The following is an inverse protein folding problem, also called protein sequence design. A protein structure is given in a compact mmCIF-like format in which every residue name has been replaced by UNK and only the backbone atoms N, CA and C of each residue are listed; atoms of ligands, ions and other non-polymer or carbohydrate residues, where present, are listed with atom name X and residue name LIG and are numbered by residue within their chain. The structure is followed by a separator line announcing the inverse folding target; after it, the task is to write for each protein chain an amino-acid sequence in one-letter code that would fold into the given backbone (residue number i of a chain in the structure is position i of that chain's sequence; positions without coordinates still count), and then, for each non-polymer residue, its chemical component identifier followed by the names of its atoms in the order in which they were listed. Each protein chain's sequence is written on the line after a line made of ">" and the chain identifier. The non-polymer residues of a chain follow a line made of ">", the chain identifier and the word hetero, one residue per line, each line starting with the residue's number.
data_IF_180902281356
#
_entry.id   IF_180902281356
#
_cell.length_a   1.000
_cell.length_b   1.000
_cell.length_c   1.000
_cell.angle_alpha   90.00
_cell.angle_beta   90.00
_cell.angle_gamma   90.00
#
_symmetry.space_group_name_H-M   'P 1'
#
loop_
_entity.id
_entity.type
_entity.pdbx_description
1 polymer ?
#
# COMPACT_ATOMS: atom_id res chain seq x y z
N UNK A 1 46.01 -42.11 -19.61
CA UNK A 1 45.09 -43.06 -18.47
C UNK A 1 45.39 -42.09 -17.26
N UNK A 2 43.69 -41.43 -16.53
CA UNK A 2 43.86 -40.36 -15.44
C UNK A 2 43.79 -39.21 -15.63
N UNK A 3 42.61 -38.47 -15.84
CA UNK A 3 41.74 -38.48 -14.81
C UNK A 3 40.40 -37.84 -15.03
N UNK A 4 39.29 -37.82 -15.51
CA UNK A 4 38.32 -36.67 -15.57
C UNK A 4 37.98 -36.79 -14.03
N UNK A 5 37.45 -35.30 -14.12
CA UNK A 5 35.92 -35.46 -12.87
C UNK A 5 36.54 -34.19 -12.30
N UNK A 6 36.17 -32.99 -12.37
CA UNK A 6 35.50 -32.07 -10.97
C UNK A 6 35.33 -30.51 -11.49
N UNK A 7 34.76 -30.31 -12.89
CA UNK A 7 33.95 -29.28 -13.50
C UNK A 7 32.54 -29.66 -13.53
N UNK A 8 31.74 -29.68 -12.36
CA UNK A 8 30.61 -29.64 -11.97
C UNK A 8 30.64 -28.92 -10.47
N UNK A 9 29.92 -28.10 -10.47
CA UNK A 9 29.51 -27.41 -9.31
C UNK A 9 29.75 -25.84 -9.29
N UNK A 10 29.92 -25.17 -11.03
CA UNK A 10 30.03 -23.51 -10.72
C UNK A 10 28.45 -23.14 -11.97
N UNK A 11 27.47 -23.87 -11.37
CA UNK A 11 26.59 -23.07 -12.13
C UNK A 11 25.32 -23.32 -11.18
N UNK A 12 25.61 -22.51 -10.02
CA UNK A 12 24.45 -21.76 -8.89
C UNK A 12 23.85 -21.23 -9.80
N UNK A 13 22.39 -21.87 -10.54
CA UNK A 13 21.39 -21.25 -11.19
C UNK A 13 21.54 -19.95 -9.79
N UNK A 14 21.48 -19.05 -10.14
CA UNK A 14 21.08 -17.29 -9.75
C UNK A 14 19.68 -17.25 -10.86
N UNK A 15 18.61 -18.38 -10.17
CA UNK A 15 17.52 -18.26 -10.45
C UNK A 15 16.94 -17.07 -9.16
N UNK A 16 17.07 -15.95 -10.23
CA UNK A 16 16.99 -14.77 -9.85
C UNK A 16 15.22 -14.68 -9.72
N UNK A 17 14.26 -15.12 -9.33
CA UNK A 17 13.19 -14.96 -8.51
C UNK A 17 13.29 -13.25 -8.55
N UNK A 18 12.05 -13.07 -9.49
CA UNK A 18 11.85 -11.61 -9.01
C UNK A 18 11.32 -11.59 -7.77
N UNK A 19 11.47 -11.21 -6.94
CA UNK A 19 10.69 -11.28 -5.52
C UNK A 19 10.14 -9.94 -5.96
N UNK A 20 8.85 -10.20 -5.43
CA UNK A 20 7.25 -10.08 -5.58
C UNK A 20 7.63 -9.60 -4.46
N UNK A 21 7.36 -8.16 -4.25
CA UNK A 21 6.84 -6.96 -3.06
C UNK A 21 5.52 -7.16 -2.91
N UNK A 22 5.63 -7.44 -1.22
CA UNK A 22 4.18 -7.67 -0.45
C UNK A 22 4.24 -7.04 0.99
N UNK A 23 3.17 -6.65 0.79
CA UNK A 23 2.87 -5.98 2.25
C UNK A 23 1.77 -6.45 2.95
N UNK A 24 2.12 -6.85 4.12
CA UNK A 24 0.90 -7.56 4.94
C UNK A 24 0.05 -6.53 5.29
N UNK A 25 -1.29 -6.36 5.45
CA UNK A 25 -2.19 -5.37 6.80
C UNK A 25 -3.13 -6.22 7.67
N UNK A 26 -3.57 -5.00 8.55
CA UNK A 26 -4.90 -6.42 9.23
C UNK A 26 -6.08 -5.68 9.17
N UNK A 27 -7.22 -6.93 8.83
CA UNK A 27 -7.91 -6.50 8.32
C UNK A 27 -9.38 -6.53 9.86
N UNK A 28 -9.28 -4.95 10.38
CA UNK A 28 -10.23 -4.91 11.29
C UNK A 28 -11.93 -5.75 11.28
N UNK A 29 -12.55 -5.88 12.57
CA UNK A 29 -13.74 -6.20 12.36
C UNK A 29 -15.01 -4.81 12.35
N UNK A 30 -13.90 -3.54 11.39
CA UNK A 30 -14.89 -3.14 11.01
C UNK A 30 -14.25 -2.87 9.31
N UNK A 31 -13.92 -3.57 8.76
CA UNK A 31 -13.07 -4.00 7.40
C UNK A 31 -13.04 -2.32 7.17
N UNK A 32 -11.85 -2.25 7.95
CA UNK A 32 -10.83 -1.09 7.76
C UNK A 32 -9.41 -1.94 7.41
N UNK A 33 -8.75 -1.31 6.38
CA UNK A 33 -7.26 -1.77 5.56
C UNK A 33 -6.23 -1.44 6.98
N UNK A 34 -5.76 -2.02 7.85
CA UNK A 34 -4.56 -1.06 9.11
C UNK A 34 -3.16 -1.91 8.04
N UNK A 35 -2.32 -0.82 8.24
CA UNK A 35 -1.09 -0.58 7.84
C UNK A 35 -0.37 -0.26 8.65
N UNK A 36 0.99 -0.91 8.97
CA UNK A 36 2.02 -1.12 10.25
C UNK A 36 2.96 0.29 9.31
N UNK A 37 3.39 1.56 9.79
CA UNK A 37 3.79 2.36 9.47
C UNK A 37 5.33 2.47 9.75
N UNK A 38 5.98 3.35 9.73
CA UNK A 38 7.13 4.17 10.73
C UNK A 38 7.38 5.69 10.10
N UNK A 39 6.64 6.92 10.52
CA UNK A 39 6.90 7.95 9.64
C UNK A 39 7.71 8.66 10.32
N UNK A 40 8.81 9.63 9.58
CA UNK A 40 9.98 10.18 10.02
C UNK A 40 10.85 9.53 11.14
N UNK A 41 11.16 8.42 10.45
CA UNK A 41 11.68 7.71 11.23
C UNK A 41 11.77 7.05 12.81
N UNK A 42 10.20 7.46 13.63
CA UNK A 42 10.40 7.81 14.90
C UNK A 42 8.64 7.32 15.07
N UNK A 43 7.48 7.74 14.40
CA UNK A 43 6.90 8.10 15.05
C UNK A 43 6.13 6.47 14.19
N UNK A 44 5.61 5.38 14.66
CA UNK A 44 4.83 4.27 14.72
C UNK A 44 3.51 4.28 14.49
N UNK A 45 3.06 4.26 13.22
CA UNK A 45 1.22 4.59 13.09
C UNK A 45 0.72 3.72 12.47
N UNK A 46 -0.66 3.37 12.87
CA UNK A 46 -1.46 2.29 12.00
C UNK A 46 -2.23 3.27 11.07
N UNK A 47 -2.10 3.29 9.88
CA UNK A 47 -3.01 4.17 9.00
C UNK A 47 -3.81 2.86 8.54
N UNK A 48 -5.34 3.72 8.02
CA UNK A 48 -5.54 3.11 7.59
C UNK A 48 -5.40 3.23 5.82
N UNK A 49 -5.56 1.95 5.09
CA UNK A 49 -5.17 2.19 3.92
C UNK A 49 -6.90 2.69 2.82
N UNK A 50 -7.02 3.72 2.52
CA UNK A 50 -7.63 3.96 1.56
C UNK A 50 -7.89 4.58 0.09
N UNK A 51 -8.15 4.01 -0.80
CA UNK A 51 -8.43 3.82 -2.19
C UNK A 51 -8.70 5.26 -2.76
N UNK A 52 -9.93 6.04 -2.09
CA UNK A 52 -10.57 7.34 -2.40
C UNK A 52 -9.80 8.72 -1.86
N UNK A 53 -8.02 8.51 -1.50
CA UNK A 53 -7.15 9.70 -1.19
C UNK A 53 -6.28 8.98 -1.73
N UNK A 54 -5.37 10.31 -2.13
CA UNK A 54 -3.81 10.67 -3.13
C UNK A 54 -3.15 10.72 -1.87
N UNK A 55 -3.01 11.65 -0.81
CA UNK A 55 -2.19 11.68 0.50
C UNK A 55 -2.13 10.92 1.71
N UNK A 56 -1.77 10.82 2.43
CA UNK A 56 -1.88 10.82 4.03
C UNK A 56 -2.48 11.96 5.01
N UNK A 57 -3.38 11.51 5.92
CA UNK A 57 -3.58 12.42 7.18
C UNK A 57 -3.93 11.33 7.95
N UNK A 58 -3.47 12.79 9.43
CA UNK A 58 -3.64 12.07 10.88
C UNK A 58 -4.81 12.60 11.66
N UNK A 59 -5.25 11.16 12.19
CA UNK A 59 -6.39 11.32 13.04
C UNK A 59 -6.76 12.03 13.84
N UNK A 60 -7.46 12.86 15.08
CA UNK A 60 -7.81 13.77 15.74
C UNK A 60 -7.75 12.60 17.17
N UNK A 61 -8.38 11.52 16.59
CA UNK A 61 -8.71 10.22 17.53
C UNK A 61 -7.33 8.93 17.44
N UNK A 62 -6.41 9.57 17.42
CA UNK A 62 -5.41 8.23 16.80
C UNK A 62 -5.16 7.57 18.15
N UNK A 63 -4.69 6.84 18.16
CA UNK A 63 -4.09 5.94 19.22
C UNK A 63 -2.48 6.24 19.75
N UNK A 64 -1.68 5.99 18.48
CA UNK A 64 -0.57 6.14 18.64
C UNK A 64 0.00 7.93 18.63
N UNK A 65 1.16 8.44 18.93
CA UNK A 65 1.56 9.77 19.08
C UNK A 65 1.95 9.71 17.44
N UNK A 66 1.94 11.36 17.58
CA UNK A 66 2.48 11.48 15.85
C UNK A 66 3.20 13.25 16.24
N UNK A 67 4.55 12.64 17.14
CA UNK A 67 5.30 14.04 17.05
C UNK A 67 6.09 14.60 16.18
N UNK A 68 6.33 13.77 15.12
CA UNK A 68 7.58 13.83 14.37
C UNK A 68 6.83 14.44 12.95
N UNK A 69 5.26 14.24 12.62
CA UNK A 69 4.76 15.17 11.86
C UNK A 69 4.56 16.41 11.78
N UNK A 70 5.34 17.57 11.56
CA UNK A 70 5.16 19.03 11.91
C UNK A 70 4.51 19.89 10.91
N UNK A 71 2.78 20.02 11.24
CA UNK A 71 2.13 20.68 10.43
C UNK A 71 2.24 22.40 10.54
N UNK A 72 1.76 23.08 9.14
CA UNK A 72 1.87 24.47 8.93
C UNK A 72 0.69 24.58 9.78
N UNK A 73 0.58 25.98 9.63
CA UNK A 73 -0.78 26.59 10.08
C UNK A 73 -2.08 26.39 9.29
N UNK A 74 -1.94 25.77 8.04
CA UNK A 74 -3.11 25.41 7.33
C UNK A 74 -3.08 23.83 7.84
N UNK A 75 -2.28 23.52 8.66
CA UNK A 75 -2.96 21.79 9.12
C UNK A 75 -2.22 20.81 7.97
N UNK A 76 -1.17 21.76 7.67
CA UNK A 76 -0.27 20.63 6.23
C UNK A 76 1.32 20.42 6.19
N UNK A 77 1.34 18.87 6.37
CA UNK A 77 2.96 18.63 6.96
C UNK A 77 3.79 18.10 5.52
N UNK A 78 4.42 18.51 4.54
CA UNK A 78 5.19 18.34 3.84
C UNK A 78 6.08 17.72 4.04
N UNK A 79 6.82 17.08 2.96
CA UNK A 79 8.32 16.04 2.77
C UNK A 79 8.45 15.06 3.65
N UNK A 80 7.32 14.02 3.78
CA UNK A 80 7.55 13.34 5.19
C UNK A 80 8.23 12.02 5.11
N UNK A 81 8.81 11.20 5.12
CA UNK A 81 9.65 10.04 4.38
C UNK A 81 8.34 8.99 5.51
N UNK A 82 7.56 8.17 4.57
CA UNK A 82 6.72 7.38 5.39
C UNK A 82 7.42 5.45 5.13
N UNK A 83 7.64 4.66 5.82
CA UNK A 83 8.20 3.57 5.92
C UNK A 83 7.33 2.58 5.77
N UNK A 84 6.62 1.35 5.91
CA UNK A 84 6.15 0.24 5.60
C UNK A 84 7.11 -1.12 4.86
N UNK A 85 7.41 -1.80 6.20
CA UNK A 85 8.65 -2.69 6.32
C UNK A 85 9.56 -2.26 5.89
N UNK A 86 10.38 -2.55 4.59
CA UNK A 86 11.71 -2.33 3.73
C UNK A 86 11.25 -0.87 3.04
N UNK A 87 10.19 -0.60 2.42
CA UNK A 87 9.93 -0.16 1.45
C UNK A 87 9.62 1.57 2.55
N UNK A 88 10.15 2.41 1.36
CA UNK A 88 10.62 3.64 1.76
C UNK A 88 9.99 4.57 0.73
N UNK A 89 8.80 5.35 0.66
CA UNK A 89 8.59 6.63 0.09
C UNK A 89 8.62 8.05 1.01
N UNK A 90 9.01 9.26 0.06
CA UNK A 90 9.51 9.96 0.60
C UNK A 90 8.17 11.04 0.00
N UNK A 91 8.63 12.47 0.68
CA UNK A 91 7.38 13.45 -0.66
C UNK A 91 6.20 13.35 -0.36
N UNK A 92 6.33 12.84 1.45
CA UNK A 92 4.38 12.02 1.64
C UNK A 92 3.43 13.69 2.52
N UNK A 93 2.44 13.77 2.21
CA UNK A 93 1.66 14.94 2.68
C UNK A 93 1.24 14.38 3.46
N UNK A 94 1.35 15.40 4.46
CA UNK A 94 0.26 14.63 5.80
C UNK A 94 -0.75 15.68 5.72
N UNK A 95 -2.23 15.54 6.22
CA UNK A 95 -3.10 16.44 6.31
C UNK A 95 -3.52 15.85 7.84
N UNK A 96 -3.67 17.15 8.42
CA UNK A 96 -3.88 17.30 10.20
C UNK A 96 -5.62 16.83 10.61
N UNK A 97 -6.10 15.85 11.15
CA UNK A 97 -7.34 16.48 12.09
C UNK A 97 -8.21 15.88 10.86
N UNK A 98 -8.15 14.61 9.73
CA UNK A 98 -9.13 14.26 9.86
C UNK A 98 -9.36 12.81 10.35
N UNK A 99 -11.02 12.88 10.08
CA UNK A 99 -11.14 11.33 10.91
C UNK A 99 -11.50 10.25 10.19
N UNK A 100 -10.51 9.31 10.34
CA UNK A 100 -10.43 8.15 10.50
C UNK A 100 -10.91 6.99 11.30
N UNK A 101 -11.22 5.42 10.46
CA UNK A 101 -11.33 4.44 10.78
C UNK A 101 -11.16 3.77 11.65
N UNK A 102 -12.17 2.84 12.93
CA UNK A 102 -11.49 2.67 13.74
C UNK A 102 -10.33 1.66 13.64
N UNK A 103 -9.61 1.39 15.18
CA UNK A 103 -8.20 1.41 15.10
C UNK A 103 -6.83 1.74 14.36
N UNK A 104 -7.64 2.83 13.79
CA UNK A 104 -6.35 3.70 13.04
C UNK A 104 -6.03 5.05 13.41
N UNK A 105 -4.79 5.55 13.67
CA UNK A 105 -4.06 6.87 13.60
C UNK A 105 -4.35 7.61 12.70
N UNK A 106 -4.90 7.59 11.67
CA UNK A 106 -5.04 8.57 10.38
C UNK A 106 -5.24 7.02 8.69
N UNK A 107 -5.21 7.94 7.91
CA UNK A 107 -5.13 7.30 6.75
C UNK A 107 -3.78 7.61 5.35
N UNK A 108 -4.12 7.05 5.08
CA UNK A 108 -3.32 6.67 3.75
C UNK A 108 -3.37 6.21 2.63
N UNK A 109 -3.33 7.15 1.51
CA UNK A 109 -4.15 6.99 -0.13
C UNK A 109 -2.95 6.22 -0.96
N UNK A 110 -3.00 6.54 -2.07
CA UNK A 110 -2.91 5.42 -3.08
C UNK A 110 -1.37 6.18 -3.75
N UNK A 111 -1.08 7.10 -3.41
CA UNK A 111 0.05 7.66 -3.62
C UNK A 111 1.40 6.86 -3.78
N UNK A 112 1.38 6.25 -2.34
CA UNK A 112 2.30 4.76 -2.38
C UNK A 112 2.09 3.61 -3.11
N UNK A 113 1.19 3.55 -4.31
CA UNK A 113 0.92 2.61 -5.39
C UNK A 113 1.16 3.45 -6.37
N UNK A 114 1.94 4.82 -6.43
CA UNK A 114 2.03 5.60 -7.70
C UNK A 114 3.01 4.88 -8.78
N UNK A 115 2.14 4.53 -10.29
CA UNK A 115 2.88 4.02 -11.45
C UNK A 115 3.09 2.39 -11.01
N UNK A 116 2.42 1.97 -10.00
CA UNK A 116 2.46 0.32 -9.78
C UNK A 116 1.19 -0.62 -10.15
N UNK A 117 1.55 -1.46 -10.72
CA UNK A 117 0.31 -2.30 -10.61
C UNK A 117 0.50 -2.99 -9.21
N UNK A 118 -0.53 -2.78 -8.55
CA UNK A 118 -0.69 -3.74 -6.93
C UNK A 118 -2.31 -4.67 -7.17
N UNK A 119 -2.26 -5.32 -6.40
CA UNK A 119 -3.44 -6.47 -5.63
C UNK A 119 -3.87 -6.47 -4.14
N UNK A 120 -4.78 -5.94 -3.71
CA UNK A 120 -5.16 -6.26 -2.36
C UNK A 120 -5.87 -7.62 -2.31
N UNK A 121 -5.30 -8.13 -2.07
CA UNK A 121 -5.52 -9.71 -1.47
C UNK A 121 -6.18 -9.62 0.08
N UNK A 122 -7.46 -9.99 -0.30
CA UNK A 122 -8.42 -10.21 1.47
C UNK A 122 -7.91 -11.11 1.78
N UNK A 123 -7.93 -12.29 1.32
CA UNK A 123 -8.00 -13.57 1.57
C UNK A 123 -6.70 -13.93 2.25
N UNK A 124 -5.84 -13.38 1.99
CA UNK A 124 -4.59 -13.32 2.71
C UNK A 124 -3.72 -12.05 3.79
N UNK A 125 -4.74 -10.96 3.63
CA UNK A 125 -3.88 -10.03 3.85
C UNK A 125 -2.97 -9.48 3.76
N UNK A 126 -2.84 -9.67 2.21
CA UNK A 126 -1.71 -8.73 1.73
C UNK A 126 -2.17 -7.99 0.79
N UNK A 127 -1.43 -6.64 0.66
CA UNK A 127 -0.81 -5.97 -0.61
C UNK A 127 0.48 -7.20 -1.40
N UNK A 128 -0.27 -6.73 -2.80
CA UNK A 128 0.79 -7.77 -4.09
C UNK A 128 1.44 -6.88 -4.91
N UNK A 129 2.55 -6.17 -4.76
CA UNK A 129 2.93 -5.31 -5.75
C UNK A 129 3.89 -5.94 -6.99
N UNK A 130 3.29 -5.91 -8.20
CA UNK A 130 3.45 -6.41 -9.62
C UNK A 130 4.93 -5.57 -10.23
N UNK A 131 5.56 -5.79 -10.91
CA UNK A 131 6.87 -5.24 -11.87
C UNK A 131 6.11 -5.32 -13.13
N UNK A 132 5.29 -6.56 -13.36
CA UNK A 132 4.79 -6.56 -14.85
C UNK A 132 3.09 -7.13 -14.84
N UNK A 133 2.29 -6.52 -15.58
CA UNK A 133 0.81 -7.06 -15.41
C UNK A 133 0.68 -8.50 -15.25
N UNK A 134 -0.02 -9.15 -13.90
CA UNK A 134 0.09 -10.49 -13.43
C UNK A 134 -1.30 -11.63 -15.15
N UNK A 135 -0.67 -12.27 -14.61
CA UNK A 135 -2.67 -13.06 -15.51
C UNK A 135 -4.00 -13.13 -14.97
N UNK A 136 -4.76 -12.44 -15.87
CA UNK A 136 -5.98 -11.59 -15.48
C UNK A 136 -7.08 -12.57 -15.72
N UNK A 137 -6.88 -14.09 -16.65
CA UNK A 137 -7.74 -14.74 -17.06
C UNK A 137 -9.20 -14.56 -16.06
N UNK A 138 -9.40 -14.93 -14.86
CA UNK A 138 -9.98 -14.83 -13.71
C UNK A 138 -10.50 -13.82 -12.83
N UNK A 139 -10.17 -12.45 -13.71
CA UNK A 139 -10.87 -11.28 -13.45
C UNK A 139 -11.49 -10.73 -14.63
N UNK A 140 -12.81 -9.68 -14.08
CA UNK A 140 -13.23 -9.12 -14.63
C UNK A 140 -13.15 -7.80 -14.62
N UNK A 141 -12.36 -7.41 -15.42
CA UNK A 141 -12.35 -5.62 -15.47
C UNK A 141 -13.99 -4.60 -15.13
N UNK A 142 -13.29 -3.91 -14.35
CA UNK A 142 -14.80 -2.90 -14.01
C UNK A 142 -13.92 -1.60 -14.85
N UNK A 143 -15.15 -0.80 -15.84
CA UNK A 143 -14.56 0.58 -16.07
C UNK A 143 -14.63 1.75 -14.81
N UNK A 144 -13.70 2.17 -14.47
CA UNK A 144 -13.08 3.30 -13.25
C UNK A 144 -13.33 4.76 -14.09
N UNK A 145 -13.98 5.83 -13.90
CA UNK A 145 -14.04 6.97 -14.22
C UNK A 145 -13.34 7.76 -12.89
N UNK A 146 -12.58 8.49 -13.47
CA UNK A 146 -11.80 9.53 -12.32
C UNK A 146 -12.34 11.01 -12.66
N UNK A 147 -12.84 11.70 -11.53
CA UNK A 147 -13.56 12.89 -11.97
C UNK A 147 -13.32 13.37 -10.47
N UNK A 148 -12.59 14.71 -9.97
CA UNK A 148 -12.01 15.26 -9.18
C UNK A 148 -11.57 14.84 -8.14
N UNK A 149 -10.39 14.22 -8.76
CA UNK A 149 -9.80 13.38 -8.00
C UNK A 149 -10.22 12.37 -7.18
N UNK A 150 -11.54 11.95 -7.56
CA UNK A 150 -12.25 11.08 -6.68
C UNK A 150 -12.14 9.66 -8.20
N UNK A 151 -12.07 8.41 -7.61
CA UNK A 151 -12.72 7.27 -8.08
C UNK A 151 -13.91 6.80 -8.16
N UNK A 152 -15.09 6.42 -9.20
CA UNK A 152 -16.23 5.95 -9.34
C UNK A 152 -16.12 5.02 -10.44
N UNK A 153 -16.99 3.77 -9.77
CA UNK A 153 -17.32 3.03 -10.51
C UNK A 153 -19.10 2.93 -10.90
N UNK A 154 -18.87 2.72 -12.46
CA UNK A 154 -20.53 3.00 -12.86
C UNK A 154 -21.03 1.88 -13.18
N UNK A 155 -22.13 1.68 -12.39
CA UNK A 155 -22.81 0.84 -11.38
C UNK A 155 -23.90 -0.35 -12.66
N UNK A 156 -24.30 0.73 -13.92
CA UNK A 156 -25.02 0.14 -14.79
C UNK A 156 -24.33 -0.80 -15.90
N UNK A 157 -23.53 -1.07 -15.71
CA UNK A 157 -22.29 -1.93 -16.22
C UNK A 157 -22.09 -3.08 -15.37
N UNK A 158 -22.66 -2.99 -14.50
CA UNK A 158 -22.21 -4.23 -13.35
C UNK A 158 -23.51 -5.08 -13.45
N UNK A 159 -23.22 -6.38 -14.10
CA UNK A 159 -24.39 -7.20 -14.10
C UNK A 159 -24.93 -7.32 -12.62
N UNK A 160 -26.20 -7.49 -12.44
CA UNK A 160 -26.48 -7.58 -10.83
C UNK A 160 -26.07 -9.60 -10.10
N UNK A 161 -25.19 -10.16 -10.50
CA UNK A 161 -24.89 -11.01 -9.95
C UNK A 161 -22.90 -10.68 -9.57
N UNK A 162 -22.97 -9.69 -9.51
CA UNK A 162 -21.44 -9.08 -9.18
C UNK A 162 -21.20 -8.50 -7.61
N UNK A 163 -22.33 -8.37 -7.09
CA UNK A 163 -21.99 -8.24 -5.42
C UNK A 163 -22.53 -8.64 -4.31
#
# INVERSE_FOLDING_TARGET
>A
MKQNICLLFAILFFVCSKAQTVIPFHLTEHNNIIVKTLVNEKDSLNLMFQIAMEDASISPNRINRAENILFDKNGISEDNKLQIGNLIWKNIRFFDGELSGQQSDGKIGTSIFKDQIFKIDYDNNLFVIYDEMPDLKNYTSIPLTYKNKAIFIDIDNINPWCI
#
